data_IF_418864221477
#
_entry.id   IF_418864221477
#
_cell.length_a   1.000
_cell.length_b   1.000
_cell.length_c   1.000
_cell.angle_alpha   90.00
_cell.angle_beta   90.00
_cell.angle_gamma   90.00
#
_symmetry.space_group_name_H-M   'P 1'
#
loop_
_entity.id
_entity.type
_entity.pdbx_description
1 polymer ?
#
# COMPACT_ATOMS: atom_id res chain seq x y z
N UNK A 1 12.44 35.95 11.80
CA UNK A 1 13.44 35.33 12.68
C UNK A 1 12.86 33.75 12.78
N UNK A 2 11.64 34.09 13.62
CA UNK A 2 9.95 32.73 13.55
C UNK A 2 10.17 32.07 12.68
N UNK A 3 10.17 32.77 10.84
CA UNK A 3 9.24 31.95 9.96
C UNK A 3 10.54 31.55 9.53
N UNK A 4 11.64 31.60 9.72
CA UNK A 4 13.11 30.96 8.72
C UNK A 4 13.21 29.62 10.24
N UNK A 5 12.84 29.48 11.19
CA UNK A 5 13.55 28.72 12.14
C UNK A 5 11.90 27.05 11.80
N UNK A 6 10.69 27.96 11.84
CA UNK A 6 9.58 27.30 11.33
C UNK A 6 9.64 26.30 10.59
N UNK A 7 9.63 27.28 9.09
CA UNK A 7 10.29 26.13 7.96
C UNK A 7 11.47 25.38 7.79
N UNK A 8 12.25 25.53 8.91
CA UNK A 8 13.69 24.54 8.62
C UNK A 8 13.01 23.69 9.37
N UNK A 9 12.39 23.46 10.88
CA UNK A 9 11.91 22.38 11.41
C UNK A 9 10.64 21.36 10.34
N UNK A 10 10.05 22.14 9.41
CA UNK A 10 8.87 21.19 8.34
C UNK A 10 9.72 20.73 7.51
N UNK A 11 10.46 21.14 7.06
CA UNK A 11 11.48 20.72 5.73
C UNK A 11 12.61 19.23 6.36
N UNK A 12 12.80 19.43 7.79
CA UNK A 12 13.00 18.44 8.31
C UNK A 12 11.98 16.90 8.69
N UNK A 13 10.88 17.22 8.65
CA UNK A 13 9.99 16.50 9.22
C UNK A 13 9.15 16.04 7.89
N UNK A 14 9.22 16.65 6.57
CA UNK A 14 9.03 16.01 5.46
C UNK A 14 10.31 15.54 5.07
N UNK A 15 11.47 15.56 4.81
CA UNK A 15 12.01 14.81 5.06
C UNK A 15 12.11 13.04 5.06
N UNK A 16 11.90 13.65 6.79
CA UNK A 16 11.98 12.12 7.67
C UNK A 16 10.60 11.22 6.97
N UNK A 17 9.68 11.59 7.07
CA UNK A 17 8.46 10.94 6.59
C UNK A 17 8.91 10.56 4.96
N UNK A 18 9.21 11.27 4.06
CA UNK A 18 9.55 11.38 2.78
C UNK A 18 10.86 9.83 2.72
N UNK A 19 11.89 9.60 3.25
CA UNK A 19 12.74 9.16 3.59
C UNK A 19 12.08 7.69 4.26
N UNK A 20 11.52 7.86 5.37
CA UNK A 20 10.81 6.52 5.97
C UNK A 20 9.84 5.52 5.14
N UNK A 21 9.12 6.53 4.46
CA UNK A 21 7.93 5.93 3.57
C UNK A 21 8.76 5.31 2.25
N UNK A 22 9.44 6.04 1.72
CA UNK A 22 10.52 5.59 0.57
C UNK A 22 10.69 4.08 1.04
N UNK A 23 11.84 4.13 2.29
CA UNK A 23 11.99 2.76 2.44
C UNK A 23 11.03 1.66 2.91
N UNK A 24 10.22 2.23 3.50
CA UNK A 24 8.93 0.92 3.45
C UNK A 24 8.34 -0.03 1.92
N UNK A 25 8.58 1.16 0.98
CA UNK A 25 7.96 1.03 -0.14
C UNK A 25 9.03 -0.12 -1.06
N UNK A 26 10.25 0.40 -0.80
CA UNK A 26 11.12 -0.25 -1.34
C UNK A 26 11.64 -1.86 -0.52
N UNK A 27 11.61 -2.12 0.59
CA UNK A 27 11.27 -3.16 1.63
C UNK A 27 10.28 -4.20 0.97
N UNK A 28 8.94 -3.85 0.78
CA UNK A 28 7.77 -4.00 0.34
C UNK A 28 8.23 -4.81 -1.20
N UNK A 29 8.78 -4.16 -2.69
CA UNK A 29 9.52 -4.51 -3.13
C UNK A 29 10.40 -5.69 -3.52
N UNK A 30 11.26 -5.78 -2.30
CA UNK A 30 12.00 -6.67 -2.51
C UNK A 30 11.27 -7.57 -1.64
N UNK A 31 10.69 -7.83 -0.70
CA UNK A 31 9.66 -8.78 -0.56
C UNK A 31 9.15 -9.96 -1.04
N UNK A 32 8.26 -8.65 -1.91
CA UNK A 32 7.49 -9.21 -3.07
C UNK A 32 7.78 -9.67 -4.05
N UNK A 33 9.23 -9.79 -4.50
CA UNK A 33 9.87 -10.35 -5.12
C UNK A 33 10.20 -11.91 -4.60
N UNK A 34 10.67 -12.53 -3.23
CA UNK A 34 11.13 -13.54 -2.35
C UNK A 34 9.93 -14.60 -2.56
N UNK A 35 9.20 -14.19 -2.48
CA UNK A 35 7.74 -15.37 -2.34
C UNK A 35 7.53 -15.73 -4.31
N UNK A 36 7.38 -17.59 -4.16
CA UNK A 36 7.44 -17.66 -5.72
C UNK A 36 5.61 -18.17 -5.98
N UNK A 37 5.02 -18.10 -5.05
CA UNK A 37 3.50 -18.38 -5.13
C UNK A 37 2.82 -17.49 -5.33
N UNK A 38 1.92 -17.15 -6.59
CA UNK A 38 1.07 -16.13 -6.75
C UNK A 38 -0.57 -16.86 -6.78
N UNK A 39 -1.55 -16.26 -6.22
CA UNK A 39 -2.98 -16.41 -6.46
C UNK A 39 -3.22 -16.72 -7.99
N UNK A 40 -3.86 -17.54 -8.70
CA UNK A 40 -4.43 -17.62 -9.60
C UNK A 40 -5.52 -17.01 -10.00
N UNK A 41 -5.47 -16.40 -11.30
CA UNK A 41 -6.74 -15.64 -11.58
C UNK A 41 -6.82 -14.27 -11.80
N UNK A 42 -8.18 -13.74 -10.95
CA UNK A 42 -8.26 -12.37 -11.12
C UNK A 42 -7.11 -11.69 -10.07
N UNK A 43 -6.63 -12.74 -9.11
CA UNK A 43 -6.12 -12.21 -7.97
C UNK A 43 -4.58 -11.63 -8.39
N UNK A 44 -4.23 -12.81 -9.20
CA UNK A 44 -2.78 -12.65 -9.92
C UNK A 44 -2.17 -10.88 -10.54
N UNK A 45 -3.74 -10.94 -11.27
CA UNK A 45 -3.77 -9.59 -12.25
C UNK A 45 -3.61 -8.48 -11.20
N UNK A 46 -4.39 -8.50 -9.64
CA UNK A 46 -4.32 -7.54 -9.11
C UNK A 46 -3.08 -7.40 -8.37
N UNK A 47 -2.43 -7.84 -8.06
CA UNK A 47 -1.26 -8.19 -7.15
C UNK A 47 0.27 -7.89 -8.11
N UNK A 48 -0.18 -8.28 -9.44
CA UNK A 48 0.83 -7.27 -10.89
C UNK A 48 0.73 -5.93 -10.70
N UNK A 49 -1.08 -5.19 -10.67
CA UNK A 49 -0.93 -4.13 -10.46
C UNK A 49 -0.30 -3.36 -9.48
N UNK A 50 -0.50 -4.10 -8.27
CA UNK A 50 -0.20 -3.30 -7.00
C UNK A 50 1.53 -3.05 -7.31
N UNK A 51 2.05 -4.43 -7.50
CA UNK A 51 3.80 -4.04 -7.83
C UNK A 51 4.28 -2.87 -8.71
N UNK A 52 3.51 -3.42 -9.95
CA UNK A 52 3.79 -2.02 -10.99
C UNK A 52 3.68 -0.36 -10.47
N UNK A 53 2.27 -0.49 -10.06
CA UNK A 53 1.96 0.95 -9.13
C UNK A 53 3.25 1.66 -8.26
N UNK A 54 3.60 0.58 -7.24
CA UNK A 54 4.44 0.41 -6.22
C UNK A 54 5.58 0.62 -7.10
N UNK A 55 6.14 -0.08 -7.63
CA UNK A 55 7.75 0.16 -8.36
C UNK A 55 7.49 2.08 -9.29
N UNK A 56 6.48 2.36 -10.02
CA UNK A 56 6.88 3.71 -10.55
C UNK A 56 6.59 4.93 -9.26
N UNK A 57 5.84 4.38 -8.35
CA UNK A 57 5.74 5.25 -7.22
C UNK A 57 7.40 5.82 -6.53
N UNK A 58 8.29 3.91 -6.18
CA UNK A 58 9.50 4.25 -5.51
C UNK A 58 10.28 4.81 -6.36
N UNK A 59 10.29 4.58 -7.49
CA UNK A 59 11.29 5.40 -8.87
C UNK A 59 11.22 6.79 -9.31
N UNK A 60 9.58 7.14 -8.93
CA UNK A 60 9.47 8.61 -8.96
C UNK A 60 9.69 9.58 -8.02
N UNK A 61 9.69 8.97 -6.64
CA UNK A 61 10.16 9.56 -5.54
C UNK A 61 11.39 9.46 -5.12
N UNK A 62 12.28 8.19 -5.65
CA UNK A 62 13.83 8.73 -5.78
C UNK A 62 14.20 9.40 -6.53
N UNK A 63 13.83 9.55 -7.95
CA UNK A 63 14.46 10.82 -8.87
C UNK A 63 13.83 12.11 -8.18
N UNK A 64 12.60 12.24 -7.48
CA UNK A 64 12.25 13.47 -6.71
C UNK A 64 13.26 13.80 -5.36
N UNK A 65 13.46 12.53 -4.95
CA UNK A 65 14.08 12.71 -3.69
C UNK A 65 15.90 12.98 -3.96
N UNK A 66 16.33 12.61 -5.00
CA UNK A 66 17.77 12.71 -5.15
C UNK A 66 17.87 14.28 -5.85
N UNK A 67 16.77 15.10 -6.40
CA UNK A 67 17.07 16.57 -6.54
C UNK A 67 16.74 17.34 -5.17
N UNK A 68 15.96 16.82 -4.40
CA UNK A 68 14.92 17.80 -3.46
C UNK A 68 16.08 17.86 -2.25
N UNK A 69 16.69 16.31 -1.77
CA UNK A 69 17.73 16.34 -0.74
C UNK A 69 18.82 15.96 -0.83
N UNK A 70 18.82 16.14 -1.77
CA UNK A 70 21.09 16.50 -2.60
C UNK A 70 22.10 16.81 -1.39
N UNK A 71 22.94 15.89 -1.08
CA UNK A 71 23.66 16.39 0.15
C UNK A 71 23.37 16.46 1.12
N UNK A 72 22.27 15.42 1.43
CA UNK A 72 21.87 14.71 3.08
C UNK A 72 21.89 13.11 3.26
N UNK A 73 22.02 12.98 4.45
CA UNK A 73 22.19 11.68 4.90
C UNK A 73 20.90 10.75 4.48
N UNK A 74 19.88 11.06 3.69
CA UNK A 74 18.94 10.34 3.64
C UNK A 74 18.87 8.70 2.66
N UNK A 75 20.09 8.71 2.05
CA UNK A 75 20.53 7.75 1.58
C UNK A 75 20.84 6.62 2.54
N UNK A 76 21.73 6.73 3.40
CA UNK A 76 21.85 6.03 4.41
C UNK A 76 21.05 5.56 5.50
N UNK A 77 19.76 6.45 5.60
CA UNK A 77 18.58 6.01 6.27
C UNK A 77 17.68 5.34 5.40
N UNK A 78 17.64 5.69 4.43
CA UNK A 78 16.49 4.92 3.36
C UNK A 78 17.20 3.11 3.23
N UNK A 79 18.73 3.37 3.58
CA UNK A 79 19.19 1.93 3.24
C UNK A 79 18.87 1.02 4.30
N UNK A 80 19.16 2.03 5.56
CA UNK A 80 19.17 0.57 6.78
C UNK A 80 17.51 0.65 7.32
N UNK A 81 16.45 1.50 7.20
CA UNK A 81 14.83 1.44 7.10
C UNK A 81 14.73 0.24 6.00
N UNK A 82 15.11 0.12 4.91
CA UNK A 82 14.56 -0.96 3.86
C UNK A 82 15.02 -2.59 4.79
N UNK A 83 15.77 -2.47 5.04
CA UNK A 83 16.09 -4.20 5.48
C UNK A 83 15.12 -4.19 7.03
N UNK A 84 14.61 -2.79 7.80
CA UNK A 84 13.84 -3.29 8.76
C UNK A 84 12.32 -3.46 7.86
N UNK A 85 11.96 -2.80 6.98
CA UNK A 85 10.63 -3.20 6.49
C UNK A 85 10.53 -3.87 5.57
N UNK A 86 11.74 -4.71 4.98
CA UNK A 86 11.21 -5.90 4.88
C UNK A 86 11.16 -7.08 5.69
N UNK A 87 12.24 -6.58 7.03
CA UNK A 87 11.48 -7.88 7.96
C UNK A 87 10.49 -7.80 8.65
N UNK A 88 9.68 -6.27 8.55
CA UNK A 88 8.03 -6.30 8.87
C UNK A 88 7.51 -7.03 7.65
N UNK A 89 7.51 -6.28 6.80
CA UNK A 89 6.71 -7.15 5.20
C UNK A 89 6.78 -8.67 5.33
N UNK A 90 7.80 -9.62 5.99
CA UNK A 90 7.31 -11.04 5.74
C UNK A 90 7.11 -11.11 7.18
N UNK A 91 6.56 -10.68 8.06
CA UNK A 91 6.16 -11.31 9.53
C UNK A 91 5.01 -10.73 10.04
N UNK A 92 4.36 -9.24 9.12
CA UNK A 92 3.40 -9.04 9.83
C UNK A 92 2.07 -9.66 10.02
N UNK A 93 1.64 -10.90 9.61
CA UNK A 93 0.47 -11.49 9.64
C UNK A 93 0.71 -13.10 9.04
N UNK A 94 1.69 -13.68 9.65
CA UNK A 94 2.25 -15.14 10.04
C UNK A 94 1.39 -15.94 10.17
N UNK A 95 0.83 -15.59 11.41
CA UNK A 95 -0.27 -16.34 11.91
C UNK A 95 -1.91 -16.28 11.98
N UNK A 96 -2.21 -15.57 10.83
CA UNK A 96 -3.52 -15.49 10.28
C UNK A 96 -3.92 -16.25 8.84
N UNK A 97 -4.45 -17.43 9.35
CA UNK A 97 -5.25 -18.00 8.30
C UNK A 97 -3.95 -19.11 7.82
N UNK A 98 -3.76 -20.37 7.41
CA UNK A 98 -3.26 -21.13 7.24
C UNK A 98 -3.16 -21.77 5.47
N UNK A 99 -3.73 -20.62 4.52
CA UNK A 99 -3.82 -21.11 3.42
C UNK A 99 -3.12 -19.98 2.86
N UNK A 100 -2.08 -20.49 1.61
CA UNK A 100 -0.92 -19.77 0.98
C UNK A 100 -1.29 -18.72 0.21
N UNK A 101 -2.45 -19.10 -0.81
CA UNK A 101 -2.69 -17.96 -1.51
C UNK A 101 -3.56 -16.77 -0.68
N UNK A 102 -4.26 -16.84 -0.08
CA UNK A 102 -4.86 -15.99 1.28
C UNK A 102 -3.81 -15.33 1.78
N UNK A 103 -2.94 -15.41 2.41
CA UNK A 103 -1.85 -15.12 3.21
C UNK A 103 -0.99 -14.32 2.06
N UNK A 104 -0.54 -14.70 0.96
CA UNK A 104 0.22 -13.94 0.41
C UNK A 104 -1.48 -12.64 0.17
N UNK A 105 -2.18 -13.00 -0.92
CA UNK A 105 -3.08 -11.80 -0.96
C UNK A 105 -3.39 -11.20 -0.25
N UNK A 106 -3.53 -11.28 1.39
CA UNK A 106 -3.49 -10.42 2.35
C UNK A 106 -2.52 -9.64 2.81
N UNK A 107 -1.40 -10.00 2.68
CA UNK A 107 -0.32 -9.26 3.06
C UNK A 107 -0.20 -8.26 1.99
N UNK A 108 -0.02 -8.39 1.01
CA UNK A 108 -0.02 -7.58 -0.78
C UNK A 108 -1.00 -6.25 -0.17
N UNK A 109 -2.18 -6.99 0.18
CA UNK A 109 -3.51 -6.02 0.71
C UNK A 109 -3.06 -5.28 1.89
N UNK A 110 -2.62 -5.50 2.69
CA UNK A 110 -2.12 -4.77 4.03
C UNK A 110 -0.72 -4.08 3.83
N UNK A 111 -0.27 -3.83 3.24
CA UNK A 111 1.23 -3.61 2.38
C UNK A 111 0.51 -2.44 1.44
N UNK A 112 -0.37 -2.60 0.91
CA UNK A 112 -1.04 -1.14 0.03
C UNK A 112 -2.04 -0.43 0.62
N UNK A 113 -2.67 -1.12 1.73
CA UNK A 113 -2.77 0.18 3.09
C UNK A 113 -2.00 0.85 3.61
N UNK A 114 -0.95 0.40 3.98
CA UNK A 114 0.11 0.79 4.82
C UNK A 114 0.64 2.31 4.01
N UNK A 115 0.90 1.74 2.52
CA UNK A 115 1.88 2.82 1.95
C UNK A 115 0.85 3.96 1.63
N UNK A 116 -0.47 3.40 1.23
CA UNK A 116 -1.67 4.99 0.48
C UNK A 116 -1.30 5.41 2.31
N UNK A 117 -1.76 4.99 3.45
CA UNK A 117 -2.19 5.74 4.21
C UNK A 117 -0.66 6.92 4.82
N UNK A 118 0.56 5.82 4.31
CA UNK A 118 1.87 6.85 4.60
C UNK A 118 1.86 7.71 3.64
N UNK A 119 1.24 7.70 1.94
CA UNK A 119 1.38 8.66 0.95
C UNK A 119 0.49 9.98 1.50
N UNK A 120 -0.72 9.19 2.05
CA UNK A 120 -1.84 10.45 2.41
C UNK A 120 -0.60 11.29 3.73
N UNK A 121 -0.40 10.43 4.64
CA UNK A 121 0.13 11.43 5.55
C UNK A 121 1.32 12.53 5.02
N UNK A 122 2.29 12.18 4.08
CA UNK A 122 3.01 13.21 3.87
C UNK A 122 2.29 14.05 2.64
N UNK A 123 1.96 13.50 1.75
CA UNK A 123 0.81 14.82 1.34
C UNK A 123 0.14 15.69 1.97
N UNK A 124 -0.29 15.56 3.49
CA UNK A 124 -0.67 16.33 4.15
C UNK A 124 0.09 17.35 4.34
N UNK A 125 1.44 17.07 4.83
CA UNK A 125 2.43 17.66 5.69
C UNK A 125 2.81 18.24 4.19
N UNK A 126 3.37 18.00 2.85
CA UNK A 126 3.55 18.77 2.02
C UNK A 126 3.12 19.94 1.60
N UNK A 127 1.53 19.61 1.25
CA UNK A 127 0.53 20.42 1.20
C UNK A 127 0.22 21.82 2.25
N UNK A 128 0.78 21.46 3.06
CA UNK A 128 -0.26 22.34 4.48
C UNK A 128 1.49 23.26 4.17
N UNK A 129 2.71 22.73 3.88
CA UNK A 129 3.88 23.36 3.87
C UNK A 129 4.31 24.18 2.43
N UNK A 130 3.85 23.62 1.47
CA UNK A 130 4.22 23.79 -0.09
C UNK A 130 2.94 24.02 -1.16
N UNK A 131 1.63 23.86 -0.37
CA UNK A 131 0.80 23.69 -1.57
C UNK A 131 0.91 22.84 -2.40
N UNK A 132 0.73 23.05 -3.92
CA UNK A 132 0.46 22.29 -5.27
C UNK A 132 2.28 22.24 -5.44
N UNK A 133 3.03 21.66 -4.70
CA UNK A 133 4.32 21.11 -5.33
C UNK A 133 4.18 19.86 -6.06
N UNK A 134 5.32 19.51 -6.22
CA UNK A 134 5.67 18.49 -7.04
C UNK A 134 5.42 17.27 -6.29
N UNK A 135 5.65 17.04 -4.94
CA UNK A 135 5.71 16.14 -4.38
C UNK A 135 4.25 15.67 -4.25
N UNK A 136 3.56 16.82 -3.61
CA UNK A 136 1.82 16.55 -3.54
C UNK A 136 1.06 16.01 -4.68
N UNK A 137 1.83 16.46 -5.81
CA UNK A 137 1.08 16.03 -7.05
C UNK A 137 1.64 14.77 -7.59
N UNK A 138 2.64 14.27 -7.24
CA UNK A 138 3.09 13.12 -7.15
C UNK A 138 2.58 12.18 -6.43
N UNK A 139 2.20 12.57 -4.30
CA UNK A 139 1.71 11.88 -3.89
C UNK A 139 -0.14 11.45 -3.93
N UNK A 140 -0.80 12.79 -4.62
CA UNK A 140 -2.09 12.23 -5.06
C UNK A 140 -2.13 11.55 -6.06
N UNK A 141 -1.36 11.63 -7.26
CA UNK A 141 -1.40 10.46 -8.38
C UNK A 141 -1.56 9.43 -7.70
N UNK A 142 -0.68 9.05 -7.18
CA UNK A 142 -0.40 7.21 -6.69
C UNK A 142 -1.70 7.27 -5.39
N UNK A 143 -2.22 7.93 -4.61
CA UNK A 143 -3.21 7.41 -3.71
C UNK A 143 -4.02 7.43 -4.54
N UNK A 144 -4.88 8.29 -5.33
CA UNK A 144 -6.04 7.57 -6.57
C UNK A 144 -5.93 6.66 -7.43
N UNK A 145 -4.61 6.20 -8.03
CA UNK A 145 -4.71 4.81 -7.80
C UNK A 145 -4.90 3.45 -7.61
N UNK A 146 -4.23 4.07 -6.39
CA UNK A 146 -3.77 2.79 -5.50
C UNK A 146 -5.45 2.66 -4.68
N UNK A 147 -6.45 3.51 -4.14
CA UNK A 147 -7.57 3.57 -3.93
C UNK A 147 -8.19 2.79 -4.73
N UNK A 148 -8.31 3.05 -6.12
CA UNK A 148 -9.04 2.09 -6.86
C UNK A 148 -8.52 0.41 -6.71
N UNK A 149 -7.22 0.21 -6.53
CA UNK A 149 -6.63 -1.35 -6.58
C UNK A 149 -6.86 -1.63 -5.17
N UNK A 150 -7.16 -0.81 -3.78
CA UNK A 150 -8.15 -1.23 -2.55
C UNK A 150 -9.20 -1.49 -2.99
N UNK A 151 -10.23 -1.14 -3.58
CA UNK A 151 -11.51 -1.54 -3.87
C UNK A 151 -11.41 -3.27 -4.74
N UNK A 152 -10.59 -2.89 -5.61
CA UNK A 152 -10.88 -4.24 -6.35
C UNK A 152 -10.21 -5.14 -5.46
N UNK A 153 -9.47 -4.91 -5.18
CA UNK A 153 -8.48 -6.33 -4.12
C UNK A 153 -9.63 -6.82 -2.83
N UNK A 154 -10.39 -5.88 -2.06
CA UNK A 154 -11.34 -6.01 -1.11
C UNK A 154 -12.91 -6.58 -2.70
N UNK A 155 -13.25 -6.38 -3.02
CA UNK A 155 -14.02 -7.41 -4.00
C UNK A 155 -13.47 -8.73 -4.19
N UNK A 156 -12.57 -9.07 -4.44
CA UNK A 156 -12.16 -10.21 -5.12
C UNK A 156 -11.26 -11.33 -3.66
N UNK A 157 -11.56 -10.45 -2.79
CA UNK A 157 -10.79 -11.50 -1.37
C UNK A 157 -11.79 -12.50 -1.47
N UNK A 158 -13.14 -12.75 -1.55
CA UNK A 158 -13.72 -13.79 -1.43
C UNK A 158 -13.80 -15.18 -2.58
N UNK A 159 -13.54 -14.51 -3.26
CA UNK A 159 -13.29 -15.05 -4.72
C UNK A 159 -11.59 -16.15 -4.31
N UNK A 160 -10.78 -15.44 -3.93
CA UNK A 160 -10.18 -16.16 -3.76
C UNK A 160 -9.44 -16.93 -2.53
N UNK A 161 -10.16 -16.90 -1.53
CA UNK A 161 -10.56 -17.56 0.16
C UNK A 161 -10.80 -18.78 -0.53
N UNK A 162 -12.46 -19.00 -1.46
CA UNK A 162 -13.30 -19.97 -1.96
C UNK A 162 -12.45 -20.78 -3.02
N UNK A 163 -11.84 -20.10 -3.68
CA UNK A 163 -10.84 -20.75 -4.98
C UNK A 163 -9.53 -21.68 -3.92
N UNK A 164 -9.09 -21.18 -3.42
CA UNK A 164 -7.96 -21.72 -2.34
C UNK A 164 -8.90 -22.89 -1.92
N UNK A 165 -9.59 -22.84 -0.95
CA UNK A 165 -10.37 -23.89 0.10
C UNK A 165 -11.00 -24.63 -1.19
N UNK A 166 -11.40 -24.25 -2.43
CA UNK A 166 -11.81 -25.57 -3.10
C UNK A 166 -10.70 -26.69 -3.74
N UNK A 167 -9.64 -25.71 -3.73
CA UNK A 167 -8.57 -26.60 -4.30
C UNK A 167 -7.78 -28.01 -3.18
N UNK A 168 -8.03 -27.53 -1.86
CA UNK A 168 -7.86 -27.83 -0.92
C UNK A 168 -9.31 -29.16 -0.30
N UNK A 169 -10.25 -28.51 -0.72
CA UNK A 169 -11.28 -29.64 -0.46
C UNK A 169 -12.03 -29.36 -1.27
N UNK A 170 -12.98 -30.65 -1.78
CA UNK A 170 -14.32 -30.29 -2.68
C UNK A 170 -15.13 -29.57 -1.67
N UNK A 171 -16.00 -29.07 -1.41
CA UNK A 171 -17.34 -28.30 -0.89
C UNK A 171 -17.59 -27.14 -0.97
N UNK A 172 -16.97 -26.02 -1.58
CA UNK A 172 -17.94 -24.53 -1.97
C UNK A 172 -18.41 -24.41 -3.20
N UNK A 173 -19.94 -24.43 -3.15
CA UNK A 173 -20.43 -24.52 -4.40
C UNK A 173 -19.91 -22.79 -5.16
N UNK A 174 -19.90 -22.69 -5.94
CA UNK A 174 -20.25 -21.62 -6.49
C UNK A 174 -21.40 -19.78 -6.19
N UNK A 175 -22.82 -20.39 -5.52
CA UNK A 175 -23.05 -20.28 -5.24
C UNK A 175 -23.34 -19.65 -3.89
N UNK A 176 -23.13 -20.38 -2.76
CA UNK A 176 -22.14 -20.05 -2.19
C UNK A 176 -21.24 -18.73 -1.96
N UNK A 177 -20.19 -18.73 -2.80
CA UNK A 177 -19.48 -17.86 -3.83
C UNK A 177 -19.84 -16.21 -3.84
N UNK A 178 -20.99 -16.36 -4.44
CA UNK A 178 -21.54 -15.57 -5.18
C UNK A 178 -22.64 -14.54 -3.78
N UNK A 179 -22.66 -15.61 -2.86
CA UNK A 179 -23.93 -15.51 -1.58
C UNK A 179 -22.86 -14.24 -0.71
N UNK A 180 -22.07 -15.44 0.18
CA UNK A 180 -20.39 -14.10 0.55
C UNK A 180 -20.14 -12.85 0.23
N UNK A 181 -19.76 -13.28 -1.37
CA UNK A 181 -19.09 -12.37 -2.44
C UNK A 181 -20.27 -10.94 -1.80
N UNK A 182 -21.67 -11.12 -2.25
CA UNK A 182 -23.05 -10.30 -2.00
C UNK A 182 -22.85 -9.47 -0.76
N UNK A 183 -23.07 -10.05 0.46
CA UNK A 183 -23.13 -9.96 1.46
C UNK A 183 -22.05 -9.34 2.14
N UNK A 184 -20.60 -9.53 1.87
CA UNK A 184 -19.40 -8.01 2.42
C UNK A 184 -19.39 -6.91 1.16
N UNK A 185 -20.23 -7.18 -0.22
CA UNK A 185 -20.19 -6.04 -0.85
C UNK A 185 -21.66 -5.41 -0.26
N UNK A 186 -22.03 -5.25 0.10
CA UNK A 186 -23.36 -4.71 0.47
C UNK A 186 -23.06 -3.88 2.06
N UNK A 187 -21.86 -4.51 3.12
CA UNK A 187 -21.73 -4.14 3.84
C UNK A 187 -20.96 -2.62 4.11
N UNK A 188 -20.02 -2.59 2.71
CA UNK A 188 -19.75 -1.66 2.15
C UNK A 188 -20.19 -0.38 1.44
N UNK A 189 -21.69 -0.92 1.13
CA UNK A 189 -22.40 -0.14 0.37
C UNK A 189 -22.80 0.46 1.58
N UNK A 190 -23.71 0.15 2.67
CA UNK A 190 -24.54 0.39 3.88
C UNK A 190 -23.76 1.25 4.40
N UNK A 191 -22.23 1.24 4.13
CA UNK A 191 -21.27 2.25 4.67
C UNK A 191 -20.92 4.05 4.38
N UNK A 192 -21.12 3.54 3.03
CA UNK A 192 -21.14 5.03 2.11
C UNK A 192 -22.55 5.44 2.13
N UNK A 193 -23.75 4.67 2.36
CA UNK A 193 -24.88 5.88 2.67
C UNK A 193 -24.86 6.18 3.63
N UNK A 194 -24.76 5.68 5.05
CA UNK A 194 -24.06 6.52 6.42
C UNK A 194 -23.60 7.46 6.30
N UNK A 195 -22.47 7.83 5.78
CA UNK A 195 -21.81 9.05 5.72
C UNK A 195 -22.45 9.64 4.59
N UNK A 196 -23.26 9.51 4.02
CA UNK A 196 -23.95 10.85 2.98
C UNK A 196 -25.05 11.22 3.37
N UNK A 197 -25.87 10.85 4.83
CA UNK A 197 -26.55 11.44 5.92
C UNK A 197 -26.29 11.96 6.96
N UNK A 198 -25.07 12.18 7.17
CA UNK A 198 -24.18 12.53 8.12
C UNK A 198 -23.63 14.04 7.95
#
# INVERSE_FOLDING_TARGET
MNDTIEKTNTEEIIKGYFGDLLAFMKGQLVAANSDGSVPQGEASTILARIRVLLRNCVDELEHYGEKRFEGGNLSAKVKETVAKATGWAIGSAEHIGSHRDCQVFRDQYLLLNSTSTGCAMLYTIEFAANGDSELAGILLRHLREWNTLILDANRILPEVVLGEMNREEDGFGQEQAATISRALQDTWKESRERSSVA
#
